data_IF_507180844224
#
_entry.id   IF_507180844224
#
_cell.length_a   1.000
_cell.length_b   1.000
_cell.length_c   1.000
_cell.angle_alpha   90.00
_cell.angle_beta   90.00
_cell.angle_gamma   90.00
#
_symmetry.space_group_name_H-M   'P 1'
#
loop_
_entity.id
_entity.type
_entity.pdbx_description
1 polymer ?
#
# COMPACT_ATOMS: atom_id res chain seq x y z
N UNK A 1 25.15 -12.78 -31.46
CA UNK A 1 23.87 -13.81 -30.77
C UNK A 1 24.27 -14.24 -29.34
N UNK A 2 23.18 -14.43 -28.70
CA UNK A 2 23.40 -14.50 -27.16
C UNK A 2 24.16 -16.39 -27.20
N UNK A 3 25.29 -16.41 -26.22
CA UNK A 3 25.58 -17.96 -26.13
C UNK A 3 24.96 -18.61 -24.95
N UNK A 4 23.43 -18.18 -24.97
CA UNK A 4 22.55 -18.90 -23.42
C UNK A 4 21.66 -18.67 -24.02
N UNK A 5 20.64 -19.85 -23.65
CA UNK A 5 19.25 -20.83 -23.93
C UNK A 5 18.42 -19.79 -22.69
N UNK A 6 17.14 -19.75 -23.29
CA UNK A 6 16.46 -18.71 -21.77
C UNK A 6 16.65 -19.53 -20.88
N UNK A 7 16.59 -21.08 -20.89
CA UNK A 7 16.43 -21.98 -19.77
C UNK A 7 17.38 -21.36 -18.95
N UNK A 8 18.92 -21.63 -19.23
CA UNK A 8 20.28 -21.55 -19.10
C UNK A 8 20.62 -19.61 -18.24
N UNK A 9 19.74 -19.13 -19.06
CA UNK A 9 19.80 -17.79 -18.21
C UNK A 9 19.13 -17.82 -17.37
N UNK A 10 17.89 -18.14 -17.48
CA UNK A 10 17.23 -18.35 -15.90
C UNK A 10 18.01 -19.07 -14.98
N UNK A 11 18.16 -20.09 -15.36
CA UNK A 11 18.91 -21.20 -14.45
C UNK A 11 20.10 -20.58 -14.03
N UNK A 12 21.24 -19.78 -14.41
CA UNK A 12 22.42 -18.80 -14.09
C UNK A 12 21.72 -17.51 -13.30
N UNK A 13 20.71 -17.07 -13.42
CA UNK A 13 20.21 -15.70 -12.63
C UNK A 13 19.89 -16.06 -11.66
N UNK A 14 19.14 -17.59 -10.99
CA UNK A 14 18.76 -17.65 -10.17
C UNK A 14 19.68 -18.28 -8.98
N UNK A 15 20.43 -19.12 -9.12
CA UNK A 15 21.35 -19.24 -9.10
C UNK A 15 22.45 -18.31 -8.27
N UNK A 16 22.49 -17.26 -8.97
CA UNK A 16 23.60 -16.21 -8.87
C UNK A 16 22.96 -15.14 -7.47
N UNK A 17 21.44 -14.99 -7.74
CA UNK A 17 20.85 -14.24 -6.62
C UNK A 17 20.50 -14.74 -5.28
N UNK A 18 20.39 -16.03 -5.42
CA UNK A 18 20.05 -17.40 -4.04
C UNK A 18 21.30 -16.87 -3.70
N UNK A 19 22.37 -16.97 -4.29
CA UNK A 19 23.72 -17.07 -4.01
C UNK A 19 24.09 -15.64 -3.24
N UNK A 20 23.51 -14.78 -3.60
CA UNK A 20 23.94 -13.21 -3.41
C UNK A 20 23.27 -13.31 -1.79
N UNK A 21 22.55 -13.57 -1.03
CA UNK A 21 21.47 -12.99 -0.27
C UNK A 21 22.28 -12.64 1.28
N UNK A 22 23.21 -13.15 1.47
CA UNK A 22 23.98 -12.78 2.56
C UNK A 22 24.58 -11.49 2.51
N UNK A 23 25.48 -11.58 0.85
CA UNK A 23 26.04 -10.12 0.56
C UNK A 23 24.42 -8.86 0.31
N UNK A 24 23.56 -9.00 -0.15
CA UNK A 24 22.18 -8.04 -0.14
C UNK A 24 22.18 -7.96 1.73
N UNK A 25 21.95 -8.82 2.61
CA UNK A 25 22.06 -9.00 3.72
C UNK A 25 23.10 -7.47 4.18
N UNK A 26 23.81 -8.02 4.23
CA UNK A 26 25.51 -7.35 4.56
C UNK A 26 25.22 -5.42 4.30
N UNK A 27 24.89 -5.40 2.84
CA UNK A 27 24.35 -4.70 2.12
C UNK A 27 23.30 -4.07 2.74
N UNK A 28 22.15 -4.07 3.10
CA UNK A 28 20.81 -3.30 3.93
C UNK A 28 21.75 -2.70 5.47
N UNK A 29 22.22 -3.74 6.03
CA UNK A 29 22.83 -3.31 7.19
C UNK A 29 23.67 -2.03 7.53
N UNK A 30 24.21 -2.09 6.25
CA UNK A 30 25.68 -0.85 6.05
C UNK A 30 24.71 0.28 5.13
N UNK A 31 23.41 0.57 5.38
CA UNK A 31 22.77 1.57 5.05
C UNK A 31 22.66 2.52 6.49
N UNK A 32 23.23 3.87 6.02
CA UNK A 32 23.95 4.90 7.25
C UNK A 32 22.84 5.81 7.24
N UNK A 33 21.69 5.79 5.89
CA UNK A 33 21.35 7.00 5.97
C UNK A 33 19.51 6.38 5.08
N UNK A 34 18.42 6.94 5.88
CA UNK A 34 16.95 6.95 5.01
C UNK A 34 16.47 6.68 3.79
N UNK A 35 16.81 5.89 3.02
CA UNK A 35 16.39 5.59 1.60
C UNK A 35 14.97 6.03 1.13
N UNK A 36 13.86 6.25 2.51
CA UNK A 36 12.63 6.79 2.07
C UNK A 36 12.93 8.51 2.39
N UNK A 37 13.29 8.58 2.85
CA UNK A 37 14.07 10.02 3.03
C UNK A 37 14.32 10.68 1.53
N UNK A 38 15.37 9.94 1.33
CA UNK A 38 16.13 10.19 -0.03
C UNK A 38 15.28 10.05 -1.42
N UNK A 39 14.14 9.07 -1.20
CA UNK A 39 13.00 9.21 -1.98
C UNK A 39 11.88 10.15 -2.14
N UNK A 40 11.71 10.54 -0.85
CA UNK A 40 10.65 11.90 -1.00
C UNK A 40 11.67 13.13 -1.54
N UNK A 41 12.55 13.18 -1.56
CA UNK A 41 13.15 14.41 -2.42
C UNK A 41 13.17 14.42 -4.30
N UNK A 42 12.48 12.83 -4.54
CA UNK A 42 12.65 13.00 -5.55
C UNK A 42 11.36 12.94 -6.24
N UNK A 43 10.45 13.57 -5.65
CA UNK A 43 8.95 13.30 -6.46
C UNK A 43 8.60 13.95 -7.65
N UNK A 44 9.13 15.18 -8.04
CA UNK A 44 9.00 15.90 -9.36
C UNK A 44 9.53 14.78 -10.71
N UNK A 45 10.74 14.28 -9.95
CA UNK A 45 11.17 13.10 -10.89
C UNK A 45 10.48 11.59 -11.06
N UNK A 46 9.84 11.74 -9.94
CA UNK A 46 8.51 9.90 -9.93
C UNK A 46 7.63 10.59 -10.81
N UNK A 47 6.82 12.26 -10.67
CA UNK A 47 5.42 12.43 -11.32
C UNK A 47 6.11 12.50 -12.80
N UNK A 48 7.30 12.69 -13.37
CA UNK A 48 7.49 13.39 -14.29
C UNK A 48 7.53 11.35 -15.37
N UNK A 49 7.63 10.77 -14.65
CA UNK A 49 7.95 9.55 -15.39
C UNK A 49 6.84 8.50 -15.15
N UNK A 50 5.90 8.88 -14.15
CA UNK A 50 4.48 7.94 -14.39
C UNK A 50 3.73 9.24 -15.17
N UNK A 51 3.55 10.01 -14.99
CA UNK A 51 3.04 10.91 -16.19
C UNK A 51 3.56 10.61 -17.93
N UNK A 52 4.78 10.76 -18.40
CA UNK A 52 5.21 9.75 -19.35
C UNK A 52 4.58 8.44 -19.52
N UNK A 53 5.04 7.54 -18.81
CA UNK A 53 4.27 6.20 -18.72
C UNK A 53 2.89 5.85 -18.82
N UNK A 54 1.97 6.93 -18.42
CA UNK A 54 0.29 6.83 -18.74
C UNK A 54 0.61 7.59 -20.15
N UNK A 55 1.13 8.70 -20.40
CA UNK A 55 0.88 9.03 -21.92
C UNK A 55 1.40 8.34 -23.00
N UNK A 56 2.32 7.57 -22.88
CA UNK A 56 2.74 7.01 -23.95
C UNK A 56 2.11 5.80 -23.88
N UNK A 57 1.05 5.31 -22.65
CA UNK A 57 0.18 4.15 -22.89
C UNK A 57 1.21 2.82 -22.17
N UNK A 58 2.19 2.69 -21.70
CA UNK A 58 3.19 1.53 -21.37
C UNK A 58 2.42 1.25 -20.21
N UNK A 59 2.02 2.03 -19.30
CA UNK A 59 1.24 1.51 -17.69
C UNK A 59 0.12 0.69 -18.33
N UNK A 60 -1.06 0.86 -19.38
CA UNK A 60 -1.93 0.28 -19.49
C UNK A 60 -1.33 -1.04 -20.13
N UNK A 61 -0.31 -1.09 -21.53
CA UNK A 61 -0.17 -2.05 -21.85
C UNK A 61 0.60 -2.81 -20.69
N UNK A 62 1.30 -2.48 -19.73
CA UNK A 62 1.68 -3.30 -18.72
C UNK A 62 0.45 -4.47 -18.12
N UNK A 63 -0.47 -3.51 -17.70
CA UNK A 63 -1.61 -4.08 -17.42
C UNK A 63 -2.53 -5.47 -18.09
N UNK A 64 -2.61 -4.80 -19.45
CA UNK A 64 -3.06 -5.69 -20.07
C UNK A 64 -2.49 -6.66 -20.77
N UNK A 65 -1.35 -6.87 -19.87
CA UNK A 65 -0.58 -8.40 -20.37
C UNK A 65 -0.68 -9.18 -19.10
N UNK A 66 -1.21 -9.08 -18.26
CA UNK A 66 -1.69 -9.84 -17.21
C UNK A 66 -3.26 -10.71 -17.36
N UNK A 67 -3.23 -11.74 -18.01
CA UNK A 67 -4.57 -12.49 -17.75
C UNK A 67 -5.32 -12.63 -16.38
N UNK A 68 -7.03 -12.79 -16.68
CA UNK A 68 -7.67 -12.86 -15.26
C UNK A 68 -7.47 -14.23 -14.84
N UNK A 69 -7.18 -15.25 -15.55
CA UNK A 69 -6.03 -16.48 -14.83
C UNK A 69 -4.98 -16.92 -14.44
N UNK A 70 -4.05 -16.04 -14.83
CA UNK A 70 -2.96 -15.79 -14.17
C UNK A 70 -2.79 -14.85 -12.60
N UNK A 71 -3.60 -13.84 -13.19
CA UNK A 71 -3.85 -12.98 -11.86
C UNK A 71 -4.84 -13.81 -11.00
N UNK A 72 -5.81 -14.67 -11.24
CA UNK A 72 -6.23 -15.54 -10.21
C UNK A 72 -5.36 -16.55 -9.85
N UNK A 73 -4.04 -17.33 -10.63
CA UNK A 73 -3.46 -18.08 -9.87
C UNK A 73 -2.78 -17.54 -8.56
N UNK A 74 -1.71 -16.30 -9.12
CA UNK A 74 -1.16 -15.59 -8.40
C UNK A 74 -1.39 -14.91 -7.14
N UNK A 75 -3.39 -14.69 -7.16
CA UNK A 75 -3.59 -14.33 -5.98
C UNK A 75 -4.18 -15.38 -5.06
N UNK A 76 -4.25 -16.91 -5.30
CA UNK A 76 -4.57 -17.89 -4.45
C UNK A 76 -3.71 -18.76 -3.93
N UNK A 77 -2.52 -18.32 -4.77
CA UNK A 77 -1.72 -19.16 -4.85
C UNK A 77 -0.43 -19.04 -3.78
N UNK A 78 -0.43 -17.15 -4.33
CA UNK A 78 1.30 -16.70 -3.59
C UNK A 78 0.25 -15.48 -2.61
N UNK A 79 -1.16 -14.86 -3.07
CA UNK A 79 -1.73 -13.54 -2.38
C UNK A 79 -1.90 -14.25 -0.81
N UNK A 80 -3.18 -15.09 -1.01
CA UNK A 80 -3.45 -15.45 0.25
C UNK A 80 -2.72 -15.93 1.39
N UNK A 81 -1.97 -17.28 0.59
CA UNK A 81 -0.62 -17.66 1.77
C UNK A 81 -0.25 -16.40 2.83
N UNK A 82 0.04 -15.42 2.37
CA UNK A 82 0.59 -14.48 2.77
C UNK A 82 -0.18 -13.09 3.83
N UNK A 83 -1.54 -13.71 3.84
CA UNK A 83 -2.67 -12.51 4.65
C UNK A 83 -2.46 -12.77 6.04
N UNK A 84 -2.39 -13.98 6.82
CA UNK A 84 -2.57 -14.12 7.69
C UNK A 84 -1.20 -13.53 8.33
N UNK A 85 0.22 -13.48 7.88
CA UNK A 85 1.42 -13.48 8.57
C UNK A 85 1.14 -11.64 8.27
N UNK A 86 0.71 -11.21 7.28
CA UNK A 86 0.70 -9.66 7.10
C UNK A 86 0.08 -8.84 7.97
N UNK A 87 -1.19 -9.83 8.74
CA UNK A 87 -1.99 -9.25 9.91
C UNK A 87 -1.65 -9.10 10.93
N UNK A 88 -0.50 -10.37 11.15
CA UNK A 88 -0.30 -10.18 12.37
C UNK A 88 0.94 -9.45 12.36
N UNK A 89 1.83 -9.28 11.25
CA UNK A 89 2.85 -8.45 11.40
C UNK A 89 2.63 -6.72 11.49
N UNK A 90 1.26 -6.40 11.11
CA UNK A 90 0.53 -4.89 11.18
C UNK A 90 -0.05 -5.09 12.24
N UNK A 91 -0.02 -5.65 13.38
CA UNK A 91 -0.95 -5.71 14.80
C UNK A 91 -0.58 -4.47 15.03
N UNK A 92 0.65 -4.10 15.44
CA UNK A 92 1.21 -3.02 16.43
C UNK A 92 0.96 -1.54 15.35
N UNK A 93 0.54 -1.50 14.47
CA UNK A 93 0.87 -0.62 13.53
C UNK A 93 -0.94 -0.25 13.81
N UNK A 94 -1.96 -1.56 13.29
CA UNK A 94 -3.22 -1.39 13.71
C UNK A 94 -3.39 -0.49 15.09
N UNK A 95 -3.12 -0.86 16.29
CA UNK A 95 -3.24 -0.49 17.37
C UNK A 95 -2.94 0.61 17.85
N UNK A 96 -1.64 1.09 17.29
CA UNK A 96 -1.56 2.13 16.90
C UNK A 96 -2.16 3.35 16.27
N UNK A 97 -3.25 3.17 14.87
CA UNK A 97 -3.84 3.63 14.12
C UNK A 97 -4.96 3.48 15.16
N UNK A 98 -5.35 2.89 15.55
CA UNK A 98 -6.72 2.56 16.21
C UNK A 98 -6.79 3.73 17.88
N UNK A 99 -5.58 3.48 18.19
CA UNK A 99 -5.93 4.50 19.33
C UNK A 99 -5.97 6.32 18.91
N UNK A 100 -5.76 6.11 18.12
CA UNK A 100 -6.21 7.88 17.53
C UNK A 100 -7.02 7.73 16.65
N UNK A 101 -7.84 6.65 16.00
CA UNK A 101 -8.91 6.82 15.77
C UNK A 101 -10.35 6.77 16.24
N UNK A 102 -9.99 5.80 16.85
CA UNK A 102 -11.32 5.69 18.25
C UNK A 102 -12.03 6.83 18.78
N UNK A 103 -10.63 7.72 19.53
CA UNK A 103 -11.07 8.48 20.50
C UNK A 103 -11.72 9.94 19.18
N UNK A 104 -11.50 9.94 18.27
CA UNK A 104 -11.98 10.63 17.40
C UNK A 104 -13.76 10.21 16.87
N UNK A 105 -13.78 8.87 17.07
CA UNK A 105 -15.23 8.19 16.17
C UNK A 105 -16.31 8.91 18.01
N UNK A 106 -15.55 8.67 18.92
CA UNK A 106 -15.96 8.78 20.03
C UNK A 106 -16.34 10.09 20.46
N UNK A 107 -15.68 11.05 19.55
CA UNK A 107 -16.16 12.30 19.85
C UNK A 107 -17.14 12.87 18.66
N UNK A 108 -17.33 12.66 18.02
CA UNK A 108 -18.01 12.91 16.61
C UNK A 108 -19.44 12.01 17.17
N UNK A 109 -19.30 10.87 17.95
CA UNK A 109 -20.29 10.58 18.49
C UNK A 109 -21.27 10.67 19.74
N UNK A 110 -20.44 11.52 20.33
CA UNK A 110 -20.75 12.79 21.80
C UNK A 110 -21.51 13.70 20.96
N UNK A 111 -20.97 14.55 20.03
CA UNK A 111 -21.62 15.41 19.54
C UNK A 111 -22.70 15.08 18.77
N UNK A 112 -23.06 14.10 18.13
CA UNK A 112 -24.38 13.99 17.34
C UNK A 112 -25.46 13.62 18.44
N UNK A 113 -25.11 12.95 19.30
CA UNK A 113 -25.70 12.66 21.09
C UNK A 113 -26.73 13.64 21.38
N UNK A 114 -26.12 15.12 21.64
CA UNK A 114 -26.41 15.82 21.53
C UNK A 114 -27.52 17.03 20.48
N UNK A 115 -27.81 16.25 19.63
CA UNK A 115 -28.69 17.32 18.57
C UNK A 115 -29.68 16.18 19.00
N UNK A 116 -31.35 16.92 18.16
CA UNK A 116 -32.36 16.49 18.27
C UNK A 116 -32.42 15.24 17.12
N UNK A 117 -33.47 14.35 17.44
CA UNK A 117 -33.34 13.44 16.98
C UNK A 117 -34.65 13.25 16.56
N UNK A 118 -35.78 13.88 16.55
CA UNK A 118 -37.45 13.20 16.03
C UNK A 118 -37.74 13.96 14.85
N UNK A 119 -36.91 14.28 14.08
CA UNK A 119 -37.35 14.48 12.86
C UNK A 119 -36.58 14.32 11.48
N UNK A 120 -37.14 13.96 10.74
CA UNK A 120 -36.31 13.43 9.43
C UNK A 120 -35.18 14.33 9.34
N UNK A 121 -35.32 15.55 9.43
CA UNK A 121 -34.48 17.17 9.20
C UNK A 121 -32.82 16.88 10.29
N UNK A 122 -33.64 16.70 11.16
CA UNK A 122 -32.92 16.43 12.64
C UNK A 122 -31.89 15.47 12.35
N UNK A 123 -32.18 14.28 12.23
CA UNK A 123 -31.19 12.53 11.55
C UNK A 123 -30.61 13.06 10.24
N UNK A 124 -31.20 13.93 9.12
CA UNK A 124 -30.17 14.06 8.25
C UNK A 124 -29.26 15.31 8.76
N UNK A 125 -29.16 16.42 9.74
CA UNK A 125 -28.58 16.92 10.30
C UNK A 125 -27.07 16.23 11.09
N UNK A 126 -28.05 15.24 11.81
CA UNK A 126 -26.76 14.33 13.29
C UNK A 126 -25.84 13.93 11.62
N UNK A 127 -26.42 12.99 10.83
CA UNK A 127 -25.54 12.15 9.63
C UNK A 127 -24.40 13.14 8.68
N UNK A 128 -25.24 14.20 8.90
CA UNK A 128 -24.03 15.34 8.08
C UNK A 128 -23.15 15.86 8.71
N UNK A 129 -23.48 16.19 10.37
CA UNK A 129 -22.20 16.56 10.90
C UNK A 129 -21.60 15.39 11.60
N UNK A 130 -21.75 14.19 11.67
CA UNK A 130 -20.74 12.88 11.82
C UNK A 130 -20.41 13.15 10.74
N UNK A 131 -20.24 12.78 9.52
CA UNK A 131 -19.46 12.70 8.31
C UNK A 131 -18.75 13.72 8.02
N UNK A 132 -18.82 14.70 8.59
CA UNK A 132 -18.01 16.19 8.37
C UNK A 132 -17.10 16.13 9.40
N UNK A 133 -17.46 15.37 10.28
CA UNK A 133 -16.46 15.31 11.59
C UNK A 133 -15.27 14.25 11.22
N UNK A 134 -16.13 13.13 10.57
CA UNK A 134 -14.96 11.77 10.24
C UNK A 134 -14.13 12.18 8.94
N UNK A 135 -14.38 13.47 8.12
CA UNK A 135 -13.87 13.83 7.14
C UNK A 135 -12.70 14.72 7.71
N UNK A 136 -12.62 15.04 8.54
CA UNK A 136 -11.52 15.95 9.14
C UNK A 136 -10.16 15.44 10.01
N UNK A 137 -10.76 14.07 9.94
CA UNK A 137 -9.72 12.66 10.79
C UNK A 137 -8.33 12.71 9.90
N UNK A 138 -7.21 12.97 10.41
CA UNK A 138 -5.80 12.74 9.85
C UNK A 138 -4.62 12.10 10.62
N UNK A 139 -4.60 11.07 9.94
CA UNK A 139 -3.20 10.61 10.32
C UNK A 139 -2.05 11.10 10.20
N UNK A 140 -1.51 11.96 11.78
CA UNK A 140 -0.11 13.08 11.32
C UNK A 140 1.02 11.76 11.39
#
# INVERSE_FOLDING_TARGET
>A
MSKLTPAEFQEKHARRLKGAVDDMRKGIEGVTSSPTAKAATKVDKMRTNIVASIDSGKWAAGLNRVTLDEWKDKMINKGLSRVAGGIDGAAAKTTAFAAVLLPHIDRGVDAIKKMPDTTLEDNISRMTTFIRHMAKFTRK
#
